data_IF_814020181844
#
_entry.id   IF_814020181844
#
_cell.length_a   1.000
_cell.length_b   1.000
_cell.length_c   1.000
_cell.angle_alpha   90.00
_cell.angle_beta   90.00
_cell.angle_gamma   90.00
#
_symmetry.space_group_name_H-M   'P 1'
#
loop_
_entity.id
_entity.type
_entity.pdbx_description
1 polymer ?
#
# COMPACT_ATOMS: atom_id res chain seq x y z
N UNK A 1 3.98 -1.25 -15.47
CA UNK A 1 4.02 0.08 -15.01
C UNK A 1 3.56 -1.10 -13.50
N UNK A 2 5.23 0.17 -12.76
CA UNK A 2 5.25 -0.92 -11.21
C UNK A 2 3.80 -1.49 -10.55
N UNK A 3 3.10 -2.04 -9.33
CA UNK A 3 2.82 -2.48 -8.81
C UNK A 3 3.12 -2.30 -7.31
N UNK A 4 2.72 -1.37 -6.30
CA UNK A 4 2.84 -1.20 -5.22
C UNK A 4 1.17 -1.81 -4.17
N UNK A 5 2.25 -2.62 -3.47
CA UNK A 5 0.73 -2.92 -2.37
C UNK A 5 0.58 -1.95 -0.94
N UNK A 6 -0.42 -1.15 -0.64
CA UNK A 6 -0.41 -0.82 -0.01
C UNK A 6 -1.72 -1.52 1.99
N UNK A 7 -1.28 -1.00 2.65
CA UNK A 7 -2.34 -1.29 3.63
C UNK A 7 -2.69 -0.27 4.95
N UNK A 8 -3.68 -0.06 5.10
CA UNK A 8 -4.65 0.82 5.40
C UNK A 8 -4.86 0.36 6.77
N UNK A 9 -4.37 0.75 7.95
CA UNK A 9 -4.36 0.90 9.50
C UNK A 9 -5.39 0.78 10.19
N UNK A 10 -6.52 1.63 9.65
CA UNK A 10 -7.78 2.51 9.85
C UNK A 10 -8.80 1.29 9.53
N UNK A 11 -8.97 0.73 8.10
CA UNK A 11 -9.69 0.21 7.68
C UNK A 11 -9.57 -1.49 7.59
N UNK A 12 -8.24 -1.53 7.93
CA UNK A 12 -7.42 -2.58 8.02
C UNK A 12 -7.74 -3.80 7.06
N UNK A 13 -7.49 -2.63 5.78
CA UNK A 13 -7.61 -3.44 4.45
C UNK A 13 -6.08 -3.30 3.56
N UNK A 14 -5.92 -4.54 2.88
CA UNK A 14 -4.46 -4.08 1.60
C UNK A 14 -5.29 -3.89 0.52
N UNK A 15 -4.72 -2.93 -0.13
CA UNK A 15 -4.73 -2.99 -1.69
C UNK A 15 -3.43 -2.73 -2.73
N UNK A 16 -3.81 -3.01 -3.73
CA UNK A 16 -3.34 -2.63 -4.41
C UNK A 16 -2.90 -1.29 -5.96
N UNK A 17 -2.25 -0.80 -5.86
CA UNK A 17 -2.11 0.53 -6.88
C UNK A 17 -0.70 0.47 -7.86
N UNK A 18 -1.35 1.05 -8.97
CA UNK A 18 -0.56 0.99 -10.16
C UNK A 18 0.40 2.40 -10.51
N UNK A 19 1.17 2.84 -9.20
CA UNK A 19 2.18 3.72 -9.68
C UNK A 19 2.95 3.96 -10.88
N UNK A 20 3.74 5.30 -11.01
CA UNK A 20 4.78 5.83 -12.10
C UNK A 20 6.09 5.38 -11.05
N UNK A 21 5.63 5.98 -9.92
CA UNK A 21 7.11 5.85 -9.10
C UNK A 21 6.86 5.34 -7.54
N UNK A 22 7.67 4.94 -7.10
CA UNK A 22 7.50 4.25 -5.81
C UNK A 22 7.26 5.59 -4.50
N UNK A 23 5.64 5.19 -4.32
CA UNK A 23 5.99 6.12 -2.92
C UNK A 23 5.85 5.57 -1.99
N UNK A 24 5.24 6.06 -0.76
CA UNK A 24 5.83 5.52 0.19
C UNK A 24 4.58 5.58 1.15
N UNK A 25 3.43 6.36 0.60
CA UNK A 25 2.08 6.30 1.55
C UNK A 25 1.16 6.71 -0.17
N UNK A 26 0.06 6.02 0.21
CA UNK A 26 -1.23 6.28 -1.00
C UNK A 26 -2.06 6.39 0.01
N UNK A 27 -3.35 7.67 -0.23
CA UNK A 27 -4.65 7.64 0.53
C UNK A 27 -5.43 6.71 0.14
N UNK A 28 -5.93 5.75 1.22
CA UNK A 28 -6.92 4.58 0.78
C UNK A 28 -8.32 4.90 0.36
N UNK A 29 -8.92 3.87 -0.71
CA UNK A 29 -9.88 3.96 -1.14
C UNK A 29 -11.14 4.52 -0.67
N UNK A 30 -11.17 3.88 1.04
CA UNK A 30 -12.33 3.83 1.46
C UNK A 30 -12.54 4.61 2.43
N UNK A 31 -11.55 4.91 3.15
CA UNK A 31 -11.84 6.45 4.54
C UNK A 31 -10.88 8.01 3.82
N UNK A 32 -9.57 7.67 2.71
CA UNK A 32 -8.76 9.06 2.43
C UNK A 32 -8.21 8.95 3.07
N UNK A 33 -7.84 8.46 4.45
CA UNK A 33 -6.61 8.10 5.13
C UNK A 33 -4.96 7.98 4.37
N UNK A 34 -4.02 8.07 4.73
CA UNK A 34 -2.66 7.88 4.14
C UNK A 34 -2.27 6.32 4.63
N UNK A 35 -2.64 5.80 4.10
CA UNK A 35 -2.08 3.95 3.81
C UNK A 35 -0.50 4.01 3.38
N UNK A 36 0.42 3.05 4.76
CA UNK A 36 1.51 3.29 4.32
C UNK A 36 1.60 2.08 3.15
N UNK A 37 2.79 2.24 2.43
CA UNK A 37 3.03 1.12 1.66
C UNK A 37 3.64 -0.39 1.91
N UNK A 38 2.71 -1.26 1.86
CA UNK A 38 3.01 -2.73 2.65
C UNK A 38 4.15 -2.84 1.51
N UNK A 39 5.16 -3.49 2.21
CA UNK A 39 6.29 -3.86 1.24
C UNK A 39 6.26 -5.54 1.76
N UNK A 40 6.36 -6.66 1.10
CA UNK A 40 6.13 -7.76 1.22
C UNK A 40 7.68 -8.24 1.80
N UNK A 41 7.74 -8.52 2.72
CA UNK A 41 9.43 -8.52 3.65
C UNK A 41 9.38 -10.21 3.01
N UNK A 42 10.27 -10.73 1.99
CA UNK A 42 10.54 -12.12 1.84
C UNK A 42 10.41 -12.56 2.94
N UNK A 43 9.65 -13.76 3.18
CA UNK A 43 9.95 -14.94 4.80
C UNK A 43 11.70 -14.83 4.33
N UNK A 44 11.95 -14.66 5.02
CA UNK A 44 14.01 -14.87 5.22
C UNK A 44 13.63 -16.36 5.96
N UNK A 45 14.14 -17.56 5.63
CA UNK A 45 14.28 -19.30 5.14
C UNK A 45 15.28 -19.27 6.32
#
# INVERSE_FOLDING_TARGET
>A
MPLFEFHCPRCDRTFEKLLRAAQNEHPCPDCKEPAPRAVSVPART
#
